data_IF_873311657075
#
_entry.id   IF_873311657075
#
_cell.length_a   1.000
_cell.length_b   1.000
_cell.length_c   1.000
_cell.angle_alpha   90.00
_cell.angle_beta   90.00
_cell.angle_gamma   90.00
#
_symmetry.space_group_name_H-M   'P 1'
#
loop_
_entity.id
_entity.type
_entity.pdbx_description
1 polymer ?
#
# COMPACT_ATOMS: atom_id res chain seq x y z
N UNK A 1 -2.87 38.92 28.42
CA UNK A 1 -4.20 38.21 27.32
C UNK A 1 -3.58 36.56 27.46
N UNK A 2 -4.78 35.98 28.62
CA UNK A 2 -4.72 34.59 28.89
C UNK A 2 -5.79 33.82 28.55
N UNK A 3 -5.74 32.65 27.41
CA UNK A 3 -6.64 32.36 26.63
C UNK A 3 -7.37 30.99 27.70
N UNK A 4 -8.59 30.95 27.99
CA UNK A 4 -9.39 30.29 29.25
C UNK A 4 -9.52 29.24 28.23
N UNK A 5 -9.10 27.52 28.94
CA UNK A 5 -9.01 26.20 28.98
C UNK A 5 -11.11 26.32 29.31
N UNK A 6 -11.98 26.15 28.01
CA UNK A 6 -12.74 25.64 28.20
C UNK A 6 -12.78 24.10 28.77
N UNK A 7 -13.24 23.95 29.85
CA UNK A 7 -13.44 22.42 30.56
C UNK A 7 -14.65 22.40 30.21
N UNK A 8 -15.20 20.72 29.39
CA UNK A 8 -16.63 20.59 29.46
C UNK A 8 -17.23 20.35 30.37
N UNK A 9 -18.67 20.91 30.95
CA UNK A 9 -18.59 20.86 32.12
C UNK A 9 -19.35 18.76 32.07
N UNK A 10 -19.80 18.87 33.49
CA UNK A 10 -20.19 17.56 34.10
C UNK A 10 -21.63 17.00 34.18
N UNK A 11 -22.48 18.20 33.82
CA UNK A 11 -23.99 18.12 33.60
C UNK A 11 -24.40 17.46 32.45
N UNK A 12 -23.69 17.49 31.35
CA UNK A 12 -24.23 16.36 29.76
C UNK A 12 -24.18 14.92 30.10
N UNK A 13 -23.63 14.81 31.08
CA UNK A 13 -23.25 13.38 31.76
C UNK A 13 -24.64 12.75 32.62
N UNK A 14 -25.19 13.28 33.22
CA UNK A 14 -26.33 13.49 34.02
C UNK A 14 -27.32 13.47 33.17
N UNK A 15 -27.58 14.29 31.88
CA UNK A 15 -28.71 14.61 31.67
C UNK A 15 -29.14 13.28 30.22
N UNK A 16 -28.01 12.76 30.13
CA UNK A 16 -28.45 11.16 29.34
C UNK A 16 -28.73 10.01 30.07
N UNK A 17 -27.85 10.24 31.64
CA UNK A 17 -28.37 8.92 32.19
C UNK A 17 -29.95 9.31 32.95
N UNK A 18 -29.99 10.95 33.00
CA UNK A 18 -31.27 10.62 33.71
C UNK A 18 -32.73 10.38 32.59
N UNK A 19 -32.75 10.34 31.47
CA UNK A 19 -33.20 10.17 30.39
C UNK A 19 -33.68 8.50 30.28
N UNK A 20 -32.78 8.10 30.65
CA UNK A 20 -33.22 6.17 30.97
C UNK A 20 -34.04 5.81 31.77
N UNK A 21 -34.60 6.97 32.77
CA UNK A 21 -35.32 6.80 33.19
C UNK A 21 -36.73 7.35 33.04
N UNK A 22 -36.86 8.11 31.60
CA UNK A 22 -38.17 8.33 31.39
C UNK A 22 -37.96 7.23 29.87
N UNK A 23 -39.17 6.53 29.92
CA UNK A 23 -40.07 5.84 29.08
C UNK A 23 -39.47 5.56 27.66
N UNK A 24 -38.04 5.67 27.29
CA UNK A 24 -38.06 4.92 25.76
C UNK A 24 -38.07 3.83 25.88
N UNK A 25 -39.56 3.54 24.92
CA UNK A 25 -39.82 1.97 24.52
C UNK A 25 -38.73 1.22 23.86
N UNK A 26 -38.27 0.38 23.74
CA UNK A 26 -37.58 -0.38 23.23
C UNK A 26 -37.58 -0.32 21.53
N UNK A 27 -38.82 -0.07 21.19
CA UNK A 27 -38.92 0.17 19.47
C UNK A 27 -38.36 1.81 19.36
N UNK A 28 -38.56 2.61 19.79
CA UNK A 28 -37.12 4.31 19.63
C UNK A 28 -36.58 3.42 19.99
N UNK A 29 -35.70 3.24 21.19
CA UNK A 29 -34.12 2.72 21.09
C UNK A 29 -33.50 1.80 20.33
N UNK A 30 -34.27 0.74 19.58
CA UNK A 30 -33.89 0.19 18.18
C UNK A 30 -33.92 0.86 17.22
N UNK A 31 -35.06 1.51 16.79
CA UNK A 31 -35.29 2.46 15.89
C UNK A 31 -33.97 3.92 15.56
N UNK A 32 -33.84 4.23 16.83
CA UNK A 32 -32.42 5.18 17.17
C UNK A 32 -31.01 3.95 16.47
N UNK A 33 -30.79 3.18 17.52
CA UNK A 33 -30.02 2.52 17.46
C UNK A 33 -29.47 1.86 15.71
N UNK A 34 -30.94 1.74 14.83
CA UNK A 34 -30.79 1.28 13.11
C UNK A 34 -30.47 2.57 12.70
N UNK A 35 -31.05 3.59 12.88
CA UNK A 35 -30.48 4.77 12.58
C UNK A 35 -29.49 5.17 12.19
N UNK A 36 -28.62 5.61 13.21
CA UNK A 36 -27.48 5.24 14.03
C UNK A 36 -26.27 4.63 12.67
N UNK A 37 -26.45 3.13 13.08
CA UNK A 37 -25.82 2.16 12.33
C UNK A 37 -26.02 2.48 10.76
N UNK A 38 -27.45 2.89 10.45
CA UNK A 38 -27.45 2.90 8.89
C UNK A 38 -27.28 4.21 8.45
N UNK A 39 -26.61 5.46 9.15
CA UNK A 39 -26.07 6.30 8.80
C UNK A 39 -23.93 5.94 8.65
N UNK A 40 -23.82 5.75 9.66
CA UNK A 40 -22.09 5.25 9.84
C UNK A 40 -21.83 4.40 8.90
N UNK A 41 -23.07 3.11 8.30
CA UNK A 41 -22.61 2.49 7.05
C UNK A 41 -22.81 3.42 6.06
N UNK A 42 -23.47 4.25 5.81
CA UNK A 42 -23.63 5.16 4.41
C UNK A 42 -22.10 6.64 4.52
N UNK A 43 -22.09 7.25 5.43
CA UNK A 43 -20.67 7.38 5.91
C UNK A 43 -19.48 6.69 5.63
N UNK A 44 -19.49 5.31 6.44
CA UNK A 44 -18.59 4.54 6.06
C UNK A 44 -18.58 4.06 4.05
N UNK A 45 -19.55 4.23 3.47
CA UNK A 45 -20.05 3.83 2.15
C UNK A 45 -19.34 5.28 1.39
N UNK A 46 -19.55 6.21 1.84
CA UNK A 46 -19.37 7.34 0.91
C UNK A 46 -18.00 7.78 1.30
N UNK A 47 -16.95 7.40 2.27
CA UNK A 47 -15.43 7.39 2.80
C UNK A 47 -15.03 6.52 1.86
N UNK A 48 -15.56 5.70 1.70
CA UNK A 48 -14.35 3.80 0.93
C UNK A 48 -14.17 3.17 2.34
N UNK A 49 -14.84 3.65 3.34
CA UNK A 49 -14.39 2.43 4.56
C UNK A 49 -15.33 1.63 4.46
N UNK A 50 -14.87 0.53 4.02
CA UNK A 50 -15.85 -0.88 3.29
C UNK A 50 -15.47 -1.62 4.77
N UNK A 51 -15.18 -2.31 5.68
CA UNK A 51 -14.63 -2.89 6.77
C UNK A 51 -15.55 -2.19 7.48
N UNK A 52 -15.85 -1.38 7.91
CA UNK A 52 -16.51 -0.16 9.05
C UNK A 52 -18.07 -0.39 8.18
N UNK A 53 -18.35 -0.31 6.68
CA UNK A 53 -19.68 -0.39 6.27
C UNK A 53 -20.31 -1.79 5.96
N UNK A 54 -18.84 -2.69 6.18
CA UNK A 54 -19.54 -4.03 6.53
C UNK A 54 -20.02 -4.67 7.97
N UNK A 55 -19.41 -3.85 8.65
CA UNK A 55 -19.61 -4.56 10.23
C UNK A 55 -20.47 -3.52 10.52
N UNK A 56 -20.93 -2.15 10.17
CA UNK A 56 -22.52 -1.76 10.54
C UNK A 56 -23.62 -2.77 9.70
N UNK A 57 -23.67 -3.03 8.46
CA UNK A 57 -24.50 -4.01 8.07
C UNK A 57 -24.87 -5.21 8.33
N UNK A 58 -23.67 -5.43 9.32
CA UNK A 58 -23.83 -6.81 10.56
C UNK A 58 -24.64 -6.34 11.18
N UNK A 59 -24.15 -5.70 12.16
CA UNK A 59 -25.29 -4.90 13.21
C UNK A 59 -26.66 -4.49 12.74
N UNK A 60 -27.18 -3.88 11.65
CA UNK A 60 -28.14 -3.55 11.21
C UNK A 60 -29.06 -5.31 10.66
N UNK A 61 -28.27 -5.99 9.99
CA UNK A 61 -28.89 -7.74 9.87
C UNK A 61 -29.10 -8.46 11.46
N UNK A 62 -28.58 -8.24 12.73
CA UNK A 62 -28.95 -8.75 13.93
C UNK A 62 -29.80 -8.17 14.29
N UNK A 63 -29.83 -6.92 14.27
CA UNK A 63 -30.70 -6.19 14.77
C UNK A 63 -32.61 -6.20 14.25
N UNK A 64 -32.28 -6.13 12.94
CA UNK A 64 -33.89 -6.81 12.44
C UNK A 64 -33.98 -8.26 12.62
N UNK A 65 -32.91 -8.96 12.69
CA UNK A 65 -33.61 -10.64 12.83
C UNK A 65 -33.84 -10.63 14.37
N UNK A 66 -32.95 -9.51 15.41
CA UNK A 66 -33.73 -10.09 17.09
C UNK A 66 -35.21 -9.23 16.88
N UNK A 67 -35.32 -7.94 16.11
CA UNK A 67 -36.44 -7.60 16.38
C UNK A 67 -37.53 -8.34 15.79
N UNK A 68 -37.59 -9.28 14.53
CA UNK A 68 -38.42 -10.60 13.95
C UNK A 68 -38.85 -11.42 15.00
N UNK A 69 -37.83 -12.08 15.62
CA UNK A 69 -37.91 -13.20 16.06
C UNK A 69 -38.38 -12.51 17.52
N UNK A 70 -38.09 -11.35 18.63
CA UNK A 70 -38.90 -10.75 19.48
C UNK A 70 -39.88 -9.60 19.17
N UNK A 71 -40.38 -9.72 18.31
CA UNK A 71 -41.77 -8.54 17.74
C UNK A 71 -42.92 -9.29 18.87
N UNK A 72 -43.00 -10.45 19.17
CA UNK A 72 -44.46 -10.45 20.38
C UNK A 72 -43.30 -9.61 22.05
N UNK A 73 -42.73 -9.83 22.05
CA UNK A 73 -42.24 -9.55 23.48
C UNK A 73 -42.38 -7.87 23.08
N UNK A 74 -41.45 -7.45 22.45
CA UNK A 74 -42.03 -5.96 21.72
C UNK A 74 -43.18 -5.51 22.18
N UNK A 75 -44.49 -6.31 21.38
CA UNK A 75 -45.76 -5.72 22.03
C UNK A 75 -46.38 -5.87 22.91
N UNK A 76 -45.70 -7.09 24.03
CA UNK A 76 -46.34 -7.08 24.93
C UNK A 76 -45.50 -6.28 26.46
N UNK A 77 -44.70 -5.32 25.84
CA UNK A 77 -43.75 -4.83 26.88
C UNK A 77 -42.43 -5.13 27.68
N UNK A 78 -41.78 -3.65 27.99
CA UNK A 78 -40.71 -3.54 28.29
C UNK A 78 -39.79 -4.92 29.39
N UNK A 79 -40.62 -5.20 30.67
CA UNK A 79 -40.56 -5.87 31.73
C UNK A 79 -39.82 -7.55 30.99
N UNK A 80 -39.60 -7.89 29.72
CA UNK A 80 -39.34 -9.09 29.61
C UNK A 80 -38.00 -9.22 28.46
N UNK A 81 -37.74 -8.15 28.15
CA UNK A 81 -35.99 -8.03 27.72
C UNK A 81 -35.40 -8.68 28.39
N UNK A 82 -34.97 -9.46 28.55
CA UNK A 82 -33.44 -10.11 29.23
C UNK A 82 -32.45 -9.64 29.44
N UNK A 83 -31.92 -8.96 30.67
CA UNK A 83 -30.59 -8.07 30.88
C UNK A 83 -29.20 -8.08 29.93
N UNK A 84 -29.36 -9.53 28.97
CA UNK A 84 -28.04 -9.68 28.32
C UNK A 84 -27.97 -8.98 27.21
N UNK A 85 -29.46 -9.53 26.23
CA UNK A 85 -30.11 -8.62 25.08
C UNK A 85 -29.87 -6.90 25.10
N UNK A 86 -30.52 -6.37 26.36
CA UNK A 86 -30.24 -5.27 26.79
C UNK A 86 -28.58 -4.35 27.15
N UNK A 87 -27.60 -5.31 27.56
CA UNK A 87 -26.58 -4.87 27.78
C UNK A 87 -25.55 -4.84 26.67
N UNK A 88 -25.59 -6.07 25.35
CA UNK A 88 -25.56 -5.83 24.42
C UNK A 88 -26.14 -4.77 23.35
N UNK A 89 -27.07 -4.43 23.47
CA UNK A 89 -27.53 -3.07 22.53
C UNK A 89 -26.91 -2.09 22.85
N UNK A 90 -26.82 -2.06 24.58
CA UNK A 90 -26.23 -0.70 24.69
C UNK A 90 -24.32 -0.76 24.62
N UNK A 91 -23.86 -1.52 24.48
CA UNK A 91 -22.39 -1.50 23.83
C UNK A 91 -22.74 -1.34 22.45
N UNK A 92 -23.46 -1.83 21.17
CA UNK A 92 -23.63 -1.96 20.28
C UNK A 92 -24.11 -0.20 19.67
N UNK A 93 -24.66 0.79 20.96
CA UNK A 93 -24.67 2.28 20.56
C UNK A 93 -23.44 2.67 20.61
N UNK A 94 -22.77 2.32 22.09
CA UNK A 94 -21.35 3.03 22.24
C UNK A 94 -20.48 2.83 21.53
N UNK A 95 -20.09 1.62 20.96
CA UNK A 95 -19.19 1.03 19.69
C UNK A 95 -19.50 2.30 18.21
N UNK A 96 -20.92 2.32 17.58
CA UNK A 96 -21.05 3.52 16.74
C UNK A 96 -21.02 4.98 16.97
N UNK A 97 -20.78 5.24 18.51
CA UNK A 97 -20.80 6.60 18.83
C UNK A 97 -19.16 7.04 18.97
N UNK A 98 -18.35 5.81 19.12
CA UNK A 98 -16.97 5.80 18.61
C UNK A 98 -16.56 5.77 17.72
N UNK A 99 -17.28 4.99 16.39
CA UNK A 99 -16.81 4.76 15.01
C UNK A 99 -16.70 6.06 15.10
N UNK A 100 -17.99 6.88 15.01
CA UNK A 100 -18.12 8.55 14.58
C UNK A 100 -16.54 9.60 14.94
N UNK A 101 -16.22 9.42 16.13
CA UNK A 101 -14.99 10.02 16.66
C UNK A 101 -13.74 10.09 16.12
N UNK A 102 -13.31 8.66 16.15
CA UNK A 102 -12.19 8.04 15.74
C UNK A 102 -11.61 7.63 14.27
N UNK A 103 -10.69 7.98 13.17
CA UNK A 103 -10.32 7.62 12.64
C UNK A 103 -9.10 6.25 12.86
N UNK A 104 -8.36 6.82 13.28
CA UNK A 104 -7.24 5.86 13.13
C UNK A 104 -7.86 4.19 13.66
N UNK A 105 -8.81 4.05 14.72
CA UNK A 105 -9.17 2.72 15.26
C UNK A 105 -9.76 1.81 14.24
N UNK A 106 -10.61 2.18 12.93
CA UNK A 106 -11.58 1.50 12.29
C UNK A 106 -11.65 0.22 11.90
N UNK A 107 -10.29 -0.53 11.93
CA UNK A 107 -10.16 -1.80 11.47
C UNK A 107 -11.07 -2.90 13.07
N UNK A 108 -10.63 -1.94 14.35
CA UNK A 108 -10.57 -2.70 15.40
C UNK A 108 -12.20 -2.59 16.45
N UNK A 109 -12.58 -1.28 15.50
CA UNK A 109 -14.41 -0.94 15.55
C UNK A 109 -14.49 -2.15 15.21
N UNK A 110 -14.39 -2.43 13.70
CA UNK A 110 -15.39 -2.89 12.82
C UNK A 110 -15.45 -4.09 13.49
N UNK A 111 -14.38 -4.82 13.83
CA UNK A 111 -14.46 -6.42 14.48
C UNK A 111 -15.00 -6.50 15.99
N UNK A 112 -15.20 -5.02 16.66
CA UNK A 112 -16.25 -5.38 17.78
C UNK A 112 -17.45 -5.05 17.34
N UNK A 113 -18.32 -3.99 16.69
CA UNK A 113 -19.16 -4.14 16.19
C UNK A 113 -19.74 -5.72 15.47
N UNK A 114 -18.96 -6.22 14.64
CA UNK A 114 -19.30 -7.84 13.97
C UNK A 114 -19.14 -8.53 15.34
N UNK A 115 -18.78 -8.52 16.33
CA UNK A 115 -18.69 -9.46 17.53
C UNK A 115 -19.88 -9.16 18.46
N UNK A 116 -20.36 -7.91 18.47
CA UNK A 116 -21.52 -7.54 19.11
C UNK A 116 -22.80 -7.80 18.61
N UNK A 117 -22.40 -7.53 16.98
CA UNK A 117 -23.81 -8.44 15.99
C UNK A 117 -24.00 -9.70 16.01
N UNK A 118 -22.86 -10.92 16.61
CA UNK A 118 -22.98 -12.17 16.53
C UNK A 118 -23.14 -12.35 18.41
N UNK A 119 -23.52 -11.64 19.13
CA UNK A 119 -23.92 -11.65 20.96
C UNK A 119 -25.38 -11.48 20.59
N UNK A 120 -25.54 -10.56 20.05
CA UNK A 120 -27.69 -10.37 19.36
C UNK A 120 -27.67 -11.60 18.44
N UNK A 121 -27.54 -12.05 17.82
CA UNK A 121 -28.21 -13.10 16.99
C UNK A 121 -28.13 -14.37 18.07
N UNK A 122 -26.74 -14.68 18.88
CA UNK A 122 -27.45 -15.81 20.10
C UNK A 122 -27.82 -15.45 20.77
N UNK A 123 -28.22 -14.31 21.41
CA UNK A 123 -29.11 -14.33 22.36
C UNK A 123 -30.99 -14.11 21.41
N UNK A 124 -31.22 -14.72 20.55
CA UNK A 124 -32.42 -14.89 20.12
C UNK A 124 -33.15 -16.18 20.48
N UNK A 125 -34.05 -16.17 21.46
CA UNK A 125 -34.71 -17.31 21.89
C UNK A 125 -34.73 -18.25 20.73
N UNK A 126 -34.28 -19.33 20.71
CA UNK A 126 -34.69 -20.19 19.36
C UNK A 126 -36.10 -21.37 20.02
N UNK A 127 -37.06 -20.70 20.66
CA UNK A 127 -38.28 -21.18 20.98
C UNK A 127 -39.29 -21.29 19.76
N UNK A 128 -39.31 -20.75 18.48
CA UNK A 128 -40.19 -20.57 17.28
C UNK A 128 -39.56 -21.07 16.13
N UNK A 129 -40.97 -21.73 15.81
CA UNK A 129 -41.06 -23.01 14.87
C UNK A 129 -40.70 -22.26 13.52
N UNK A 130 -39.99 -21.08 13.33
CA UNK A 130 -39.49 -20.46 12.01
C UNK A 130 -38.81 -21.10 11.44
N UNK A 131 -38.35 -19.76 10.67
CA UNK A 131 -36.72 -20.50 9.94
C UNK A 131 -36.55 -19.14 9.54
N UNK A 132 -35.02 -19.00 9.59
CA UNK A 132 -34.18 -18.01 10.12
C UNK A 132 -32.86 -17.72 9.27
N UNK A 133 -32.69 -17.23 8.06
CA UNK A 133 -31.50 -16.96 8.11
C UNK A 133 -30.35 -15.56 8.70
N UNK A 134 -29.64 -16.08 9.49
CA UNK A 134 -28.76 -15.49 10.42
C UNK A 134 -27.47 -14.64 10.26
N UNK A 135 -26.66 -16.14 9.42
CA UNK A 135 -25.44 -15.30 8.86
C UNK A 135 -24.83 -15.82 7.06
N UNK A 136 -24.26 -15.46 6.91
CA UNK A 136 -23.85 -15.71 5.31
C UNK A 136 -21.91 -15.36 5.50
N UNK A 137 -21.50 -16.57 4.66
CA UNK A 137 -19.81 -16.11 4.27
C UNK A 137 -19.72 -16.92 3.47
N UNK A 138 -18.93 -16.78 2.20
CA UNK A 138 -17.91 -15.03 2.52
C UNK A 138 -18.60 -14.00 1.99
N UNK A 139 -18.68 -12.83 2.69
CA UNK A 139 -19.02 -11.69 2.19
C UNK A 139 -17.83 -10.76 0.93
N UNK A 140 -16.71 -11.23 1.27
CA UNK A 140 -15.62 -10.38 0.32
C UNK A 140 -15.37 -11.67 -0.87
N UNK A 141 -15.28 -11.55 -1.76
CA UNK A 141 -14.98 -12.77 -3.08
C UNK A 141 -13.32 -11.75 -3.27
N UNK A 142 -12.55 -12.24 -2.61
CA UNK A 142 -11.46 -11.99 -3.38
C UNK A 142 -10.91 -12.61 -5.12
N UNK A 143 -10.36 -11.85 -6.20
CA UNK A 143 -10.64 -11.51 -7.19
C UNK A 143 -9.67 -13.19 -7.54
N UNK A 144 -8.79 -13.57 -6.83
CA UNK A 144 -8.51 -15.07 -6.83
C UNK A 144 -9.23 -16.28 -6.50
N UNK A 145 -10.76 -16.24 -5.94
CA UNK A 145 -11.55 -17.29 -5.87
C UNK A 145 -11.99 -17.92 -7.46
N UNK A 146 -11.68 -18.91 -7.30
CA UNK A 146 -11.93 -19.68 -8.85
C UNK A 146 -13.25 -19.33 -9.85
N UNK A 147 -13.64 -20.31 -10.48
CA UNK A 147 -14.57 -19.58 -11.21
C UNK A 147 -15.48 -19.89 -10.51
N UNK A 148 -16.45 -20.53 -9.72
CA UNK A 148 -16.69 -20.61 -8.22
C UNK A 148 -16.53 -20.67 -6.38
N UNK A 149 -17.42 -19.81 -6.10
CA UNK A 149 -17.42 -20.03 -4.48
C UNK A 149 -18.38 -20.35 -4.12
N UNK A 150 -18.27 -20.59 -2.53
CA UNK A 150 -19.33 -21.40 -1.84
C UNK A 150 -19.62 -20.17 -0.67
N UNK A 151 -21.12 -19.94 -1.05
CA UNK A 151 -21.69 -18.81 -0.14
C UNK A 151 -22.17 -20.27 0.96
N UNK A 152 -21.90 -20.15 2.57
CA UNK A 152 -22.33 -20.87 3.71
C UNK A 152 -23.26 -20.60 4.52
N UNK A 153 -24.32 -20.74 4.62
CA UNK A 153 -25.40 -19.76 5.09
C UNK A 153 -26.05 -20.66 6.13
N UNK A 154 -26.09 -19.86 7.80
CA UNK A 154 -25.91 -20.73 8.46
C UNK A 154 -27.33 -19.67 9.44
N UNK A 155 -28.12 -20.51 10.07
CA UNK A 155 -29.37 -20.22 10.58
C UNK A 155 -30.01 -21.26 11.46
N UNK A 156 -31.94 -20.92 11.54
CA UNK A 156 -32.30 -22.15 11.90
C UNK A 156 -33.44 -23.02 11.10
N UNK A 157 -33.45 -23.83 11.55
CA UNK A 157 -34.45 -24.70 10.67
C UNK A 157 -34.25 -24.42 8.60
N UNK A 158 -33.05 -24.30 8.35
CA UNK A 158 -32.94 -23.98 7.26
C UNK A 158 -33.27 -25.37 6.22
N UNK A 159 -33.13 -26.76 6.72
CA UNK A 159 -34.15 -27.92 6.45
C UNK A 159 -35.02 -27.95 6.09
N UNK A 160 -36.21 -27.58 6.88
CA UNK A 160 -37.57 -26.81 6.50
C UNK A 160 -37.77 -25.58 6.21
N UNK A 161 -37.14 -24.33 6.15
CA UNK A 161 -37.29 -23.55 4.99
C UNK A 161 -37.08 -23.73 3.65
N UNK A 162 -36.29 -24.63 3.22
CA UNK A 162 -35.75 -24.66 1.86
C UNK A 162 -35.50 -23.82 1.10
N UNK A 163 -34.07 -22.86 2.06
CA UNK A 163 -33.76 -21.66 0.79
C UNK A 163 -33.41 -22.13 -0.30
N UNK A 164 -33.68 -20.78 -1.13
CA UNK A 164 -33.30 -21.12 -2.63
C UNK A 164 -32.48 -19.84 -3.09
N UNK A 165 -31.45 -20.08 -3.07
CA UNK A 165 -30.56 -18.48 -3.87
C UNK A 165 -30.87 -18.70 -5.57
N UNK A 166 -31.42 -17.14 -5.73
CA UNK A 166 -31.58 -16.66 -7.24
C UNK A 166 -30.48 -16.52 -7.74
N UNK A 167 -29.76 -16.63 -8.84
CA UNK A 167 -29.00 -16.08 -9.77
C UNK A 167 -29.95 -15.95 -10.87
N UNK A 168 -28.79 -15.17 -11.74
CA UNK A 168 -28.93 -14.49 -13.59
C UNK A 168 -29.49 -15.88 -14.17
N UNK A 169 -28.60 -17.16 -14.17
CA UNK A 169 -28.60 -18.01 -14.44
C UNK A 169 -29.73 -19.76 -14.05
N UNK A 170 -30.27 -18.91 -12.98
CA UNK A 170 -31.30 -19.83 -12.32
C UNK A 170 -31.31 -20.46 -10.97
N UNK A 171 -31.80 -20.82 -10.40
CA UNK A 171 -31.59 -21.65 -8.58
C UNK A 171 -30.32 -21.57 -8.75
N UNK A 172 -29.09 -21.63 -7.74
CA UNK A 172 -28.13 -21.90 -7.14
C UNK A 172 -27.96 -23.40 -6.70
N UNK A 173 -27.34 -24.07 -7.19
CA UNK A 173 -27.19 -25.76 -6.69
C UNK A 173 -26.99 -25.52 -5.12
N UNK A 174 -27.98 -26.14 -4.12
CA UNK A 174 -27.80 -26.20 -3.03
C UNK A 174 -27.39 -27.52 -2.21
N UNK A 175 -26.35 -27.54 -1.29
CA UNK A 175 -26.04 -28.47 -0.62
C UNK A 175 -26.62 -28.44 0.85
N UNK A 176 -27.22 -29.11 1.45
CA UNK A 176 -28.16 -29.20 2.83
C UNK A 176 -25.94 -30.14 3.68
N UNK A 177 -25.88 -28.96 4.44
CA UNK A 177 -24.80 -29.69 5.60
C UNK A 177 -25.83 -30.41 6.91
N UNK A 178 -26.22 -29.60 7.53
CA UNK A 178 -27.39 -29.61 8.72
C UNK A 178 -28.90 -28.84 8.67
N UNK A 179 -29.41 -29.18 9.31
CA UNK A 179 -30.72 -28.07 10.06
C UNK A 179 -30.49 -27.04 10.23
N UNK A 180 -29.39 -26.28 10.47
CA UNK A 180 -28.71 -24.94 10.75
C UNK A 180 -27.86 -24.24 9.23
N UNK A 181 -27.19 -25.18 8.68
CA UNK A 181 -26.19 -24.63 7.56
C UNK A 181 -26.83 -25.21 6.09
N UNK A 182 -26.72 -24.36 5.24
CA UNK A 182 -26.70 -25.16 3.80
C UNK A 182 -25.79 -24.22 3.49
N UNK A 183 -25.08 -24.90 1.75
CA UNK A 183 -23.94 -24.21 0.71
C UNK A 183 -24.93 -24.08 -0.31
N UNK A 184 -23.78 -22.90 -1.06
CA UNK A 184 -24.44 -22.40 -2.23
C UNK A 184 -23.35 -22.31 -2.98
N UNK A 185 -23.37 -22.96 -4.58
CA UNK A 185 -22.33 -22.93 -5.63
C UNK A 185 -22.57 -22.23 -6.23
N UNK A 186 -21.91 -20.91 -6.47
CA UNK A 186 -22.24 -19.55 -6.76
C UNK A 186 -21.40 -19.38 -8.07
N UNK A 187 -21.59 -19.36 -9.58
CA UNK A 187 -20.21 -19.07 -10.38
C UNK A 187 -20.06 -17.33 -9.98
N UNK A 188 -18.18 -17.25 -10.41
CA UNK A 188 -17.98 -15.79 -10.49
C UNK A 188 -18.36 -14.57 -11.51
N UNK A 189 -19.15 -15.38 -12.43
CA UNK A 189 -19.58 -14.14 -13.28
C UNK A 189 -21.32 -13.17 -12.71
N UNK A 190 -21.41 -13.91 -12.11
CA UNK A 190 -22.72 -13.24 -11.50
C UNK A 190 -22.43 -12.00 -10.28
N UNK A 191 -21.44 -12.48 -10.35
CA UNK A 191 -20.35 -10.36 -9.84
C UNK A 191 -20.34 -9.39 -10.75
N UNK A 192 -20.03 -9.90 -11.72
CA UNK A 192 -19.57 -9.01 -12.78
C UNK A 192 -18.48 -7.84 -12.66
N UNK A 193 -17.42 -8.47 -11.89
CA UNK A 193 -16.19 -7.89 -11.14
C UNK A 193 -15.71 -6.68 -12.39
N UNK A 194 -16.04 -5.31 -11.55
CA UNK A 194 -14.78 -4.26 -12.53
C UNK A 194 -13.46 -4.56 -12.18
N UNK A 195 -13.00 -4.41 -13.04
CA UNK A 195 -11.48 -4.50 -13.09
C UNK A 195 -10.21 -3.31 -11.92
N UNK A 196 -11.51 -2.48 -11.78
CA UNK A 196 -10.70 -1.22 -11.20
C UNK A 196 -11.07 -0.59 -10.06
N UNK A 197 -12.39 -0.92 -9.43
CA UNK A 197 -13.32 -0.91 -8.42
C UNK A 197 -14.12 -2.16 -7.88
N UNK A 198 -14.75 -1.60 -6.56
CA UNK A 198 -14.92 -2.58 -5.74
C UNK A 198 -16.58 -2.63 -6.50
N UNK A 199 -17.11 -3.80 -6.37
CA UNK A 199 -17.82 -4.27 -7.48
C UNK A 199 -18.96 -4.71 -6.10
N UNK A 200 -20.58 -3.90 -6.18
CA UNK A 200 -21.27 -4.40 -5.03
C UNK A 200 -22.32 -5.28 -5.74
N UNK A 201 -22.79 -6.08 -4.84
CA UNK A 201 -23.76 -7.24 -5.38
C UNK A 201 -24.80 -7.92 -4.40
N UNK A 202 -26.18 -8.06 -4.74
CA UNK A 202 -26.92 -8.69 -3.26
C UNK A 202 -27.59 -9.71 -4.09
N UNK A 203 -27.37 -11.15 -3.59
CA UNK A 203 -27.66 -11.86 -3.91
C UNK A 203 -28.89 -12.50 -3.38
N UNK A 204 -30.30 -12.89 -3.55
CA UNK A 204 -31.61 -12.93 -3.35
C UNK A 204 -31.55 -14.38 -2.77
N UNK A 205 -31.66 -14.39 -1.83
CA UNK A 205 -32.32 -15.71 -0.82
C UNK A 205 -33.85 -15.77 -0.75
N UNK A 206 -34.33 -16.88 -1.14
CA UNK A 206 -35.71 -17.05 -0.74
C UNK A 206 -35.92 -18.20 0.08
N UNK A 207 -36.54 -18.21 1.52
CA UNK A 207 -36.88 -18.96 1.96
C UNK A 207 -38.66 -19.19 2.60
N UNK A 208 -39.28 -20.48 2.78
CA UNK A 208 -40.29 -20.59 3.58
C UNK A 208 -40.01 -20.94 4.84
N UNK A 209 -41.01 -19.91 5.86
CA UNK A 209 -41.34 -19.87 7.18
C UNK A 209 -42.42 -20.36 7.59
N UNK A 210 -43.30 -21.07 8.24
CA UNK A 210 -44.48 -20.77 8.49
C UNK A 210 -44.82 -19.81 9.29
N UNK A 211 -46.43 -19.16 9.27
CA UNK A 211 -46.94 -17.97 9.45
C UNK A 211 -46.97 -18.15 10.95
N UNK A 212 -47.11 -16.97 11.38
CA UNK A 212 -46.94 -16.57 12.51
C UNK A 212 -48.84 -16.86 13.79
N UNK A 213 -49.62 -17.02 12.61
CA UNK A 213 -50.67 -17.18 13.39
C UNK A 213 -50.91 -19.24 13.52
N UNK A 214 -52.17 -19.14 15.17
CA UNK A 214 -51.84 -20.63 15.26
C UNK A 214 -53.27 -20.96 14.40
N UNK A 215 -53.82 -20.44 13.99
CA UNK A 215 -55.14 -21.14 12.77
C UNK A 215 -54.09 -21.31 11.50
N UNK A 216 -53.13 -20.45 11.42
CA UNK A 216 -52.16 -21.01 10.04
C UNK A 216 -51.08 -21.89 10.47
N UNK A 217 -50.79 -22.33 11.30
CA UNK A 217 -49.70 -23.29 11.62
C UNK A 217 -50.29 -24.36 11.57
N UNK A 218 -51.92 -24.62 12.01
CA UNK A 218 -52.87 -25.92 11.92
C UNK A 218 -53.18 -26.27 10.58
N UNK A 219 -53.47 -24.75 9.56
CA UNK A 219 -53.68 -25.83 8.00
C UNK A 219 -51.92 -25.35 7.52
N UNK A 220 -50.65 -25.34 8.40
CA UNK A 220 -49.44 -25.66 7.32
C UNK A 220 -49.50 -24.25 6.29
N UNK A 221 -50.06 -22.83 6.62
CA UNK A 221 -49.74 -22.09 5.67
C UNK A 221 -48.24 -21.66 6.43
N UNK A 222 -47.81 -21.33 5.33
CA UNK A 222 -46.24 -20.52 4.90
C UNK A 222 -45.93 -19.59 4.34
N UNK A 223 -45.19 -18.57 4.52
CA UNK A 223 -44.94 -17.13 4.52
C UNK A 223 -43.61 -17.28 3.66
N UNK A 224 -42.97 -16.45 2.31
CA UNK A 224 -41.96 -16.72 1.73
C UNK A 224 -41.37 -15.70 1.86
N UNK A 225 -40.36 -15.76 2.81
CA UNK A 225 -39.59 -14.82 3.12
C UNK A 225 -38.28 -14.25 1.98
N UNK A 226 -38.06 -13.30 1.29
CA UNK A 226 -36.84 -12.80 0.38
C UNK A 226 -35.67 -12.11 1.19
N UNK A 227 -34.65 -12.13 1.29
CA UNK A 227 -33.59 -11.36 1.85
C UNK A 227 -32.31 -11.13 1.39
N UNK A 228 -31.71 -10.02 0.91
CA UNK A 228 -30.84 -9.82 0.32
C UNK A 228 -29.75 -10.10 1.40
N UNK A 229 -28.57 -10.85 0.64
CA UNK A 229 -27.01 -11.28 1.01
C UNK A 229 -25.85 -10.10 0.22
N UNK A 230 -25.76 -8.50 0.49
CA UNK A 230 -25.04 -8.39 -0.06
C UNK A 230 -22.91 -8.64 0.02
N UNK A 231 -23.11 -8.90 -1.38
CA UNK A 231 -21.34 -9.23 -1.48
C UNK A 231 -20.82 -8.25 -2.63
N UNK A 232 -19.71 -8.18 -1.77
CA UNK A 232 -18.30 -7.50 -2.26
C UNK A 232 -17.24 -8.07 -2.93
N UNK A 233 -16.90 -7.85 -4.25
CA UNK A 233 -16.01 -8.32 -4.72
C UNK A 233 -15.34 -7.26 -5.16
N UNK A 234 -13.98 -7.78 -4.76
CA UNK A 234 -12.41 -7.14 -4.64
C UNK A 234 -12.13 -6.90 -5.83
N UNK A 235 -12.03 -5.44 -6.41
CA UNK A 235 -11.27 -5.10 -8.24
C UNK A 235 -10.22 -6.44 -8.37
N UNK A 236 -10.34 -6.84 -9.63
CA UNK A 236 -8.51 -7.86 -10.18
C UNK A 236 -7.07 -7.35 -10.33
N UNK A 237 -7.88 -5.32 -10.66
CA UNK A 237 -6.05 -4.58 -10.26
C UNK A 237 -6.36 -4.23 -8.29
N UNK A 238 -5.09 -4.52 -7.75
CA UNK A 238 -5.22 -4.33 -6.31
C UNK A 238 -4.51 -2.69 -6.65
N UNK A 239 -3.59 -2.54 -6.87
CA UNK A 239 -2.97 -0.93 -6.99
C UNK A 239 -2.16 -0.82 -8.37
N UNK A 240 -2.47 0.63 -8.50
CA UNK A 240 -1.17 1.19 -9.45
C UNK A 240 0.10 1.76 -8.85
N UNK A 241 1.36 1.58 -9.38
CA UNK A 241 2.47 2.02 -8.82
C UNK A 241 2.91 2.58 -9.81
N UNK A 242 3.69 4.28 -9.64
CA UNK A 242 4.28 5.00 -10.54
C UNK A 242 5.30 5.81 -9.34
N UNK A 243 6.56 5.86 -10.15
CA UNK A 243 7.66 6.61 -9.30
C UNK A 243 9.16 6.77 -10.45
N UNK A 244 9.64 6.63 -9.45
CA UNK A 244 11.45 6.85 -9.72
C UNK A 244 12.52 6.08 -9.08
N UNK A 245 13.18 5.48 -9.91
CA UNK A 245 14.38 4.85 -9.06
C UNK A 245 15.84 6.07 -9.53
N UNK A 246 16.61 6.39 -8.33
CA UNK A 246 17.76 7.85 -8.72
C UNK A 246 18.54 6.44 -8.17
N UNK A 247 20.20 6.64 -9.41
CA UNK A 247 21.36 6.50 -9.09
C UNK A 247 22.33 7.03 -8.59
N UNK A 248 22.77 7.76 -7.56
CA UNK A 248 23.72 8.59 -7.71
C UNK A 248 25.18 7.78 -8.13
N UNK A 249 26.05 8.42 -9.02
CA UNK A 249 27.66 7.63 -9.21
C UNK A 249 28.62 9.13 -9.70
N UNK A 250 29.76 8.35 -9.65
CA UNK A 250 30.81 9.19 -10.72
C UNK A 250 31.09 9.47 -11.29
N UNK A 251 30.75 10.00 -12.52
CA UNK A 251 31.50 10.05 -14.06
C UNK A 251 32.71 11.09 -13.79
N UNK A 252 33.89 10.47 -15.06
CA UNK A 252 34.68 11.57 -15.53
C UNK A 252 34.11 12.35 -15.90
N UNK A 253 34.99 13.95 -16.03
CA UNK A 253 34.21 14.84 -17.09
C UNK A 253 35.61 15.25 -17.11
N UNK A 254 36.02 14.89 -18.60
CA UNK A 254 37.33 14.79 -19.63
C UNK A 254 37.73 16.26 -20.20
N UNK A 255 38.44 16.84 -20.48
CA UNK A 255 38.87 17.80 -21.43
C UNK A 255 40.36 18.03 -21.53
N UNK A 256 41.16 18.31 -23.19
CA UNK A 256 42.05 18.55 -23.27
C UNK A 256 42.72 19.69 -22.53
N UNK A 257 44.22 19.69 -22.38
CA UNK A 257 45.09 20.53 -21.24
C UNK A 257 46.33 20.28 -21.79
N UNK A 258 46.49 21.45 -21.84
CA UNK A 258 48.27 21.71 -22.64
C UNK A 258 48.99 22.38 -20.97
N UNK A 259 49.91 22.36 -20.65
CA UNK A 259 50.56 22.56 -19.40
C UNK A 259 51.28 24.07 -19.80
N UNK A 260 51.24 24.52 -18.85
CA UNK A 260 52.73 25.92 -18.84
C UNK A 260 53.72 25.57 -19.23
N UNK A 261 54.98 26.37 -20.14
CA UNK A 261 56.08 25.21 -20.73
C UNK A 261 57.38 25.51 -19.42
N UNK A 262 57.92 24.14 -19.43
CA UNK A 262 58.90 23.98 -18.49
C UNK A 262 60.41 24.25 -19.40
N UNK A 263 61.01 25.13 -18.24
CA UNK A 263 62.49 25.03 -18.99
C UNK A 263 63.72 24.47 -18.79
N UNK A 264 64.24 24.05 -19.50
CA UNK A 264 65.46 22.97 -19.58
C UNK A 264 66.89 23.71 -19.61
N UNK A 265 67.84 23.70 -18.46
CA UNK A 265 69.18 24.51 -18.91
C UNK A 265 70.33 23.46 -18.24
N UNK A 266 71.36 23.45 -19.11
CA UNK A 266 72.17 22.65 -18.89
C UNK A 266 73.07 22.27 -19.80
N UNK A 267 74.30 21.32 -19.42
CA UNK A 267 75.03 20.87 -21.23
C UNK A 267 75.63 19.62 -20.90
N UNK A 268 74.88 19.12 -22.26
CA UNK A 268 75.21 18.01 -22.91
C UNK A 268 74.47 16.52 -21.64
N UNK A 269 72.70 16.56 -21.31
CA UNK A 269 72.11 15.92 -20.51
C UNK A 269 70.45 16.12 -20.53
N UNK A 270 70.20 15.13 -20.25
CA UNK A 270 68.72 15.30 -19.95
C UNK A 270 68.67 15.58 -18.71
N UNK A 271 67.34 16.68 -18.53
CA UNK A 271 66.84 16.31 -17.35
C UNK A 271 65.40 16.30 -17.13
N UNK A 272 64.94 16.02 -15.95
CA UNK A 272 63.33 15.69 -15.54
C UNK A 272 63.23 17.17 -15.30
N UNK A 273 61.97 17.13 -15.26
CA UNK A 273 60.89 18.27 -14.78
C UNK A 273 60.66 17.79 -13.44
N UNK A 274 60.03 18.66 -12.40
CA UNK A 274 59.32 18.06 -11.26
C UNK A 274 57.67 17.75 -12.06
N UNK A 275 57.11 17.02 -11.84
CA UNK A 275 55.83 16.61 -11.91
C UNK A 275 54.65 17.55 -12.04
N UNK A 276 54.53 17.74 -13.46
CA UNK A 276 53.72 19.03 -13.95
C UNK A 276 52.62 17.95 -14.01
N UNK A 277 52.02 19.12 -12.36
CA UNK A 277 50.79 18.92 -12.24
C UNK A 277 49.46 19.56 -13.04
N UNK A 278 48.08 18.69 -13.26
CA UNK A 278 47.08 19.58 -13.75
C UNK A 278 46.65 20.87 -12.64
N UNK A 279 45.35 21.57 -13.21
CA UNK A 279 44.70 22.50 -12.11
C UNK A 279 43.79 22.10 -11.34
N UNK A 280 44.13 22.42 -10.54
CA UNK A 280 43.55 22.45 -8.92
C UNK A 280 42.61 20.93 -9.51
N UNK A 281 42.35 19.54 -8.33
CA UNK A 281 40.94 18.68 -8.47
C UNK A 281 40.70 18.30 -10.09
N UNK A 282 41.59 18.47 -10.87
CA UNK A 282 41.92 17.74 -12.00
C UNK A 282 42.93 16.31 -11.67
N UNK A 283 43.09 15.43 -12.92
CA UNK A 283 44.31 14.29 -12.59
C UNK A 283 44.52 14.48 -14.29
N UNK A 284 45.53 13.98 -14.53
CA UNK A 284 45.89 13.21 -15.68
C UNK A 284 45.22 11.71 -16.36
N UNK A 285 44.49 11.79 -17.40
CA UNK A 285 44.37 10.57 -18.09
C UNK A 285 45.46 9.67 -18.62
N UNK A 286 46.15 8.93 -17.53
CA UNK A 286 46.95 8.26 -18.77
C UNK A 286 46.81 7.18 -19.08
N UNK A 287 45.34 6.60 -19.23
CA UNK A 287 44.65 6.09 -20.46
C UNK A 287 44.90 6.17 -21.73
N UNK A 288 44.74 7.48 -21.76
CA UNK A 288 45.11 8.43 -23.20
C UNK A 288 46.40 8.88 -23.56
N UNK A 289 46.51 9.59 -24.62
CA UNK A 289 47.66 9.59 -24.87
C UNK A 289 48.56 10.85 -24.56
N UNK A 290 49.84 11.19 -23.97
CA UNK A 290 50.41 12.16 -23.82
C UNK A 290 50.89 12.67 -25.07
N UNK A 291 51.37 14.20 -25.12
CA UNK A 291 52.32 14.47 -26.13
C UNK A 291 53.24 15.89 -25.44
N UNK A 292 54.50 15.71 -25.91
CA UNK A 292 55.36 16.85 -25.88
C UNK A 292 55.31 17.86 -26.59
N UNK A 293 54.53 18.72 -26.39
CA UNK A 293 54.73 20.25 -27.30
C UNK A 293 55.55 21.42 -27.30
N UNK A 294 56.57 21.10 -28.01
CA UNK A 294 57.87 21.99 -28.21
C UNK A 294 57.88 23.44 -28.28
N UNK A 295 58.58 23.97 -27.28
CA UNK A 295 58.64 25.53 -26.81
C UNK A 295 59.95 25.86 -27.85
N UNK A 296 59.92 27.40 -27.43
CA UNK A 296 61.67 27.65 -27.61
C UNK A 296 62.77 26.96 -27.07
N UNK A 297 63.58 27.14 -27.88
CA UNK A 297 65.04 26.17 -27.61
C UNK A 297 66.20 27.02 -28.36
N UNK A 298 67.38 26.34 -27.83
CA UNK A 298 68.77 26.90 -28.24
C UNK A 298 69.23 25.59 -27.53
N UNK A 299 69.65 24.97 -28.87
CA UNK A 299 70.76 23.93 -28.42
C UNK A 299 69.72 22.67 -27.80
N UNK A 300 69.04 22.87 -27.56
CA UNK A 300 68.29 21.41 -27.17
C UNK A 300 66.70 21.24 -27.52
N UNK A 301 66.25 20.20 -27.24
CA UNK A 301 64.88 19.17 -27.81
C UNK A 301 64.31 18.63 -26.22
N UNK A 302 62.83 18.75 -26.71
CA UNK A 302 62.07 17.56 -25.57
C UNK A 302 62.06 16.38 -26.14
N UNK A 303 62.65 15.40 -25.63
CA UNK A 303 63.25 14.24 -25.16
C UNK A 303 61.99 13.09 -25.31
N UNK A 304 61.44 12.74 -23.72
CA UNK A 304 60.38 12.29 -23.97
C UNK A 304 59.67 12.52 -22.57
N UNK A 305 58.52 11.61 -22.23
CA UNK A 305 57.93 11.59 -21.32
C UNK A 305 58.39 10.38 -20.34
N UNK A 306 58.46 10.34 -19.04
CA UNK A 306 59.19 9.93 -17.93
C UNK A 306 57.96 8.93 -17.72
N UNK A 307 57.08 8.14 -18.10
CA UNK A 307 56.18 7.19 -17.56
C UNK A 307 55.89 6.39 -16.30
N UNK A 308 57.31 6.18 -15.86
CA UNK A 308 57.82 5.64 -14.78
C UNK A 308 57.94 6.62 -13.27
N UNK A 309 58.22 7.46 -13.35
CA UNK A 309 58.18 9.03 -12.66
C UNK A 309 56.89 9.65 -12.76
N UNK A 310 55.64 9.21 -13.30
CA UNK A 310 54.43 10.02 -13.67
C UNK A 310 52.82 8.98 -12.72
N UNK A 311 52.85 10.14 -12.40
CA UNK A 311 50.98 9.72 -11.76
C UNK A 311 50.11 10.41 -12.67
N UNK A 312 48.50 10.20 -11.99
CA UNK A 312 47.65 11.07 -11.98
C UNK A 312 47.52 12.18 -11.74
N UNK A 313 48.61 12.71 -10.98
CA UNK A 313 48.48 14.17 -9.88
C UNK A 313 49.43 14.40 -10.52
N UNK A 314 50.32 14.39 -11.37
CA UNK A 314 51.83 14.75 -12.11
C UNK A 314 52.72 14.14 -12.96
N UNK A 315 52.87 14.94 -14.18
CA UNK A 315 53.67 13.80 -14.87
C UNK A 315 54.69 14.75 -15.30
N UNK A 316 55.91 13.96 -15.47
CA UNK A 316 57.65 14.02 -15.76
C UNK A 316 57.76 14.08 -17.10
N UNK A 317 58.31 15.15 -17.83
CA UNK A 317 58.56 15.07 -18.87
C UNK A 317 60.49 15.45 -18.58
N UNK A 318 61.15 14.74 -20.09
CA UNK A 318 62.52 14.75 -20.27
C UNK A 318 63.04 15.89 -21.02
N UNK A 319 63.62 17.24 -21.23
CA UNK A 319 64.21 18.01 -21.75
C UNK A 319 66.20 17.45 -21.80
N UNK A 320 66.12 17.11 -23.01
CA UNK A 320 67.89 17.02 -23.72
C UNK A 320 68.49 18.78 -24.17
N UNK A 321 69.45 18.71 -23.48
CA UNK A 321 70.07 20.33 -23.63
C UNK A 321 71.47 19.92 -23.74
N UNK A 322 72.25 20.87 -24.84
CA UNK A 322 73.57 20.09 -25.47
C UNK A 322 74.18 21.79 -24.92
N UNK A 323 75.77 21.41 -24.99
CA UNK A 323 76.52 22.86 -24.98
C UNK A 323 76.25 23.44 -26.33
N UNK A 324 75.59 24.85 -25.90
CA UNK A 324 76.01 25.93 -26.71
C UNK A 324 78.06 25.98 -26.79
N UNK A 325 78.14 25.83 -28.55
CA UNK A 325 79.12 26.00 -29.12
C UNK A 325 80.14 27.31 -28.59
N UNK A 326 81.58 26.97 -28.86
CA UNK A 326 82.30 28.31 -28.37
C UNK A 326 82.18 29.51 -29.35
N UNK A 327 81.63 30.71 -29.21
CA UNK A 327 81.61 31.73 -29.85
C UNK A 327 82.43 32.87 -29.04
N UNK A 328 82.69 33.75 -30.59
CA UNK A 328 83.62 35.13 -29.54
C UNK A 328 82.54 35.63 -28.44
N UNK A 329 80.87 35.36 -28.38
CA UNK A 329 80.28 36.07 -27.45
C UNK A 329 80.35 35.55 -25.98
N UNK A 330 80.56 33.65 -26.45
CA UNK A 330 80.77 32.89 -25.51
C UNK A 330 82.08 31.73 -25.36
N UNK A 331 83.19 32.19 -24.93
CA UNK A 331 84.39 31.89 -25.51
C UNK A 331 84.77 30.51 -24.17
N UNK A 332 83.83 30.40 -23.36
CA UNK A 332 83.89 29.46 -22.23
C UNK A 332 82.61 28.23 -23.00
N UNK A 333 82.01 29.10 -23.90
CA UNK A 333 80.56 27.81 -24.17
C UNK A 333 79.49 28.36 -23.14
N UNK A 334 78.41 28.02 -23.31
CA UNK A 334 77.20 28.27 -22.77
C UNK A 334 76.12 27.19 -22.39
N UNK A 335 75.68 27.12 -21.53
CA UNK A 335 74.02 26.20 -21.46
C UNK A 335 73.53 26.86 -22.56
N UNK A 336 73.33 25.09 -23.34
CA UNK A 336 71.91 25.51 -23.91
C UNK A 336 70.75 24.86 -23.45
N UNK A 337 69.62 25.67 -23.75
CA UNK A 337 67.96 25.37 -22.93
C UNK A 337 67.01 25.06 -24.24
N UNK A 338 65.91 24.46 -23.37
CA UNK A 338 64.94 23.97 -24.41
C UNK A 338 63.48 24.31 -23.12
N UNK A 339 62.73 24.48 -24.06
CA UNK A 339 61.22 25.02 -23.37
C UNK A 339 60.47 23.95 -23.43
N UNK A 340 59.26 22.79 -23.06
CA UNK A 340 58.75 21.77 -23.04
C UNK A 340 57.50 22.13 -22.52
N UNK A 341 56.22 22.11 -23.07
CA UNK A 341 54.91 21.74 -22.84
C UNK A 341 54.60 20.33 -22.87
N UNK A 342 53.69 19.82 -21.97
CA UNK A 342 52.83 18.77 -21.80
C UNK A 342 51.22 19.22 -22.27
N UNK A 343 50.91 18.49 -23.68
CA UNK A 343 49.30 17.90 -23.57
C UNK A 343 48.89 16.60 -23.93
N UNK A 344 47.54 16.79 -23.16
CA UNK A 344 46.99 15.50 -22.96
C UNK A 344 45.34 15.67 -22.63
N UNK A 345 44.91 14.79 -22.07
CA UNK A 345 43.22 14.84 -21.57
C UNK A 345 43.53 14.74 -20.35
N UNK A 346 43.03 15.77 -19.48
CA UNK A 346 42.97 15.89 -17.79
C UNK A 346 41.17 15.23 -17.48
N UNK A 347 41.39 14.51 -16.40
CA UNK A 347 39.73 14.80 -16.13
C UNK A 347 39.35 14.81 -14.42
N UNK A 348 37.98 15.54 -13.91
CA UNK A 348 37.84 15.32 -12.94
C UNK A 348 37.25 14.09 -12.67
N UNK A 349 36.16 13.70 -11.46
CA UNK A 349 35.56 13.42 -10.91
C UNK A 349 34.51 14.19 -10.54
N UNK A 350 32.84 14.08 -11.52
CA UNK A 350 31.60 14.74 -10.87
C UNK A 350 30.44 14.11 -10.64
N UNK A 351 29.49 14.39 -9.58
CA UNK A 351 28.74 13.50 -9.20
C UNK A 351 27.75 13.68 -10.40
N UNK A 352 26.87 12.63 -10.71
CA UNK A 352 25.85 12.78 -12.08
C UNK A 352 24.68 11.79 -11.30
N UNK A 353 23.69 11.89 -11.84
CA UNK A 353 22.44 11.13 -11.44
C UNK A 353 21.74 10.38 -12.55
N UNK A 354 21.61 9.16 -12.60
CA UNK A 354 20.85 8.01 -13.22
C UNK A 354 19.56 7.82 -12.70
N UNK A 355 18.42 8.15 -13.53
CA UNK A 355 17.19 8.42 -13.46
C UNK A 355 16.37 7.19 -14.12
N UNK A 356 15.38 6.44 -13.32
CA UNK A 356 14.31 5.30 -13.97
C UNK A 356 12.94 5.21 -13.72
N UNK A 357 12.07 5.41 -14.41
CA UNK A 357 10.73 5.98 -14.14
C UNK A 357 10.36 4.63 -14.11
N UNK A 358 9.37 4.18 -13.23
CA UNK A 358 8.69 2.70 -12.92
C UNK A 358 7.30 2.88 -12.92
N UNK A 359 6.76 2.53 -13.55
CA UNK A 359 4.82 2.66 -13.68
C UNK A 359 4.83 0.83 -14.08
N UNK A 360 2.98 1.12 -13.20
CA UNK A 360 2.33 -0.62 -13.48
C UNK A 360 1.76 -0.44 -12.99
N UNK A 361 1.28 -1.90 -12.87
CA UNK A 361 0.03 -2.13 -12.07
C UNK A 361 0.14 -3.34 -11.13
N UNK A 362 -0.74 -3.77 -10.03
CA UNK A 362 -0.29 -4.65 -8.62
C UNK A 362 -1.81 -5.19 -9.25
N UNK A 363 -1.62 -6.80 -9.15
CA UNK A 363 -2.93 -7.65 -9.34
C UNK A 363 -2.45 -8.46 -7.88
N UNK A 364 -4.07 -9.02 -7.70
CA UNK A 364 -3.92 -10.05 -6.49
C UNK A 364 -3.61 -11.56 -6.62
N UNK A 365 -3.67 -11.98 -8.13
CA UNK A 365 -2.92 -13.36 -8.22
C UNK A 365 -1.60 -13.35 -8.44
N UNK A 366 -0.84 -12.43 -8.69
CA UNK A 366 0.82 -12.58 -9.24
C UNK A 366 1.77 -11.79 -7.81
N UNK A 367 2.91 -12.15 -8.21
CA UNK A 367 3.75 -11.06 -7.68
C UNK A 367 4.28 -10.37 -8.66
N UNK A 368 4.74 -8.69 -8.32
CA UNK A 368 4.89 -8.10 -9.34
C UNK A 368 6.61 -7.54 -8.94
N UNK A 369 7.52 -8.21 -9.98
CA UNK A 369 8.60 -7.56 -9.87
C UNK A 369 8.91 -6.47 -10.93
N UNK A 370 9.79 -5.87 -9.95
CA UNK A 370 10.19 -4.23 -10.43
C UNK A 370 11.71 -4.41 -10.53
N UNK A 371 11.98 -4.59 -11.90
CA UNK A 371 13.53 -4.88 -12.14
C UNK A 371 14.14 -3.36 -12.02
N UNK A 372 15.24 -3.08 -10.49
CA UNK A 372 16.29 -2.28 -10.03
C UNK A 372 17.27 -3.05 -9.65
N UNK A 373 18.42 -2.34 -9.98
CA UNK A 373 19.64 -2.91 -9.47
C UNK A 373 19.73 -2.16 -7.57
N UNK A 374 20.71 -3.23 -7.26
CA UNK A 374 20.75 -2.58 -5.83
C UNK A 374 21.50 -0.98 -5.52
N UNK A 375 21.98 -0.34 -6.40
CA UNK A 375 22.74 0.62 -6.41
C UNK A 375 21.77 2.11 -6.78
N UNK A 376 20.34 1.69 -6.85
CA UNK A 376 19.50 2.63 -7.56
C UNK A 376 18.19 2.70 -6.18
N UNK A 377 18.10 3.73 -5.86
CA UNK A 377 17.20 4.31 -4.19
C UNK A 377 16.16 4.46 -5.04
N UNK A 378 14.55 3.52 -4.96
CA UNK A 378 13.36 3.40 -5.57
C UNK A 378 12.64 4.78 -4.42
N UNK A 379 11.86 5.15 -5.27
CA UNK A 379 10.90 5.92 -4.78
C UNK A 379 9.27 5.93 -5.60
N UNK A 380 8.72 4.98 -5.02
CA UNK A 380 7.54 4.56 -5.60
C UNK A 380 6.44 4.45 -5.41
N UNK A 381 5.74 5.73 -5.31
CA UNK A 381 3.81 5.34 -4.87
C UNK A 381 2.39 4.56 -5.53
N UNK A 382 2.64 3.72 -4.69
CA UNK A 382 1.52 2.75 -4.55
C UNK A 382 0.15 3.43 -4.26
N UNK A 383 -0.81 3.57 -4.97
CA UNK A 383 -1.69 3.57 -5.43
C UNK A 383 -3.17 2.33 -5.08
N UNK A 384 -3.72 2.43 -3.91
CA UNK A 384 -4.59 1.13 -4.01
C UNK A 384 -5.98 1.38 -4.10
N UNK A 385 -6.66 0.28 -4.43
CA UNK A 385 -8.11 0.74 -5.27
C UNK A 385 -8.85 1.17 -3.96
N UNK A 386 -8.33 1.65 -2.43
CA UNK A 386 -9.32 1.90 -1.72
C UNK A 386 -8.92 3.22 -1.38
N UNK A 387 -8.21 3.76 -2.63
CA UNK A 387 -7.92 5.24 -2.60
C UNK A 387 -6.54 5.39 -1.62
N UNK A 388 -6.29 4.40 -1.00
CA UNK A 388 -4.88 4.83 0.16
C UNK A 388 -3.33 4.76 -0.78
N UNK A 389 -2.64 5.60 -0.34
CA UNK A 389 -1.63 5.85 -1.27
C UNK A 389 -0.21 5.78 -0.29
N UNK A 390 0.42 4.68 -0.47
CA UNK A 390 1.75 4.19 0.16
C UNK A 390 2.74 4.33 -0.64
N UNK A 391 3.74 4.92 0.19
CA UNK A 391 5.50 5.44 -0.13
C UNK A 391 5.79 3.95 0.03
N UNK A 392 6.99 3.41 -1.16
CA UNK A 392 7.70 1.88 -1.16
C UNK A 392 9.17 2.67 -1.63
N UNK A 393 10.08 2.80 -0.61
CA UNK A 393 11.28 3.36 -1.04
C UNK A 393 12.31 1.94 -0.57
N UNK A 394 11.89 0.90 -0.46
CA UNK A 394 12.78 -0.36 -0.27
C UNK A 394 12.15 -1.70 0.27
N UNK A 395 11.96 -2.09 1.20
CA UNK A 395 11.24 -3.22 2.26
C UNK A 395 9.94 -2.30 2.91
N UNK A 396 8.93 -2.55 2.51
CA UNK A 396 7.58 -1.95 3.18
C UNK A 396 6.55 -3.35 3.39
N UNK A 397 5.88 -2.98 4.51
CA UNK A 397 4.80 -3.72 4.65
C UNK A 397 3.48 -3.23 5.02
N UNK A 398 2.37 -3.03 3.71
CA UNK A 398 0.70 -2.77 3.76
C UNK A 398 0.21 -4.28 4.15
N UNK A 399 -1.59 -3.42 4.32
CA UNK A 399 -2.57 -4.51 4.59
C UNK A 399 -2.35 -5.38 3.50
N UNK A 400 -2.81 -4.65 2.31
CA UNK A 400 -3.01 -5.52 1.44
C UNK A 400 -1.63 -5.79 0.32
N UNK A 401 -0.56 -5.46 0.86
CA UNK A 401 0.87 -5.98 -0.15
C UNK A 401 2.19 -6.25 0.98
N UNK A 402 3.16 -6.67 0.53
CA UNK A 402 4.67 -6.53 0.76
C UNK A 402 5.63 -6.47 0.11
N UNK A 403 6.29 -5.63 0.12
CA UNK A 403 7.10 -5.51 -0.63
C UNK A 403 8.34 -6.08 -0.34
N UNK A 404 9.50 -6.76 -1.00
CA UNK A 404 10.64 -7.35 -0.45
C UNK A 404 11.66 -6.84 -1.83
N UNK A 405 13.07 -6.14 -1.52
CA UNK A 405 13.81 -5.59 -1.90
C UNK A 405 14.96 -6.95 -1.99
N UNK A 406 15.59 -7.15 -3.20
CA UNK A 406 16.57 -8.02 -3.87
C UNK A 406 17.31 -6.85 -4.17
N UNK A 407 18.60 -7.72 -4.33
CA UNK A 407 19.12 -6.76 -5.29
C UNK A 407 19.33 -6.27 -6.69
N UNK A 408 18.56 -7.42 -7.33
CA UNK A 408 18.16 -6.91 -8.81
C UNK A 408 16.92 -6.26 -9.26
N UNK A 409 16.59 -6.68 -7.71
CA UNK A 409 14.80 -6.59 -8.46
C UNK A 409 13.88 -6.26 -7.00
N UNK A 410 12.70 -5.47 -7.24
CA UNK A 410 11.79 -5.62 -6.07
C UNK A 410 10.37 -5.53 -6.30
N UNK A 411 10.19 -6.78 -5.28
CA UNK A 411 8.99 -7.67 -5.79
C UNK A 411 8.10 -7.26 -4.68
N UNK A 412 6.85 -6.85 -5.05
CA UNK A 412 5.99 -6.35 -4.25
C UNK A 412 4.62 -7.57 -4.41
N UNK A 413 4.70 -8.32 -3.37
CA UNK A 413 3.94 -9.10 -3.43
C UNK A 413 1.95 -8.66 -2.55
N UNK A 414 1.38 -8.99 -3.44
CA UNK A 414 -0.11 -9.01 -2.68
C UNK A 414 -0.62 -9.68 -1.71
N UNK A 415 -0.91 -9.59 -0.82
CA UNK A 415 -2.18 -10.12 0.53
C UNK A 415 -3.07 -9.66 0.37
N UNK A 416 -4.22 -11.35 1.12
CA UNK A 416 -5.56 -11.11 1.10
C UNK A 416 -5.81 -11.11 2.52
N UNK A 417 -5.87 -10.00 3.04
CA UNK A 417 -6.12 -9.94 5.01
C UNK A 417 -7.05 -10.71 5.49
N UNK A 418 -6.43 -11.98 6.30
CA UNK A 418 -7.85 -13.40 6.38
C UNK A 418 -9.53 -12.70 7.14
N UNK A 419 -8.93 -11.77 7.86
CA UNK A 419 -10.09 -11.26 8.67
C UNK A 419 -11.34 -10.50 7.20
N UNK A 420 -11.19 -10.42 6.26
CA UNK A 420 -11.73 -10.32 5.10
C UNK A 420 -12.74 -11.25 4.62
N UNK A 421 -11.75 -12.49 4.48
CA UNK A 421 -12.33 -13.44 3.84
C UNK A 421 -13.07 -14.47 4.93
N UNK A 422 -12.67 -14.37 6.34
CA UNK A 422 -13.85 -14.87 7.37
C UNK A 422 -14.52 -13.52 8.22
#
# INVERSE_FOLDING_TARGET
>A
MATALWSPSPLLHAQIVEKAAAGVTTGIFLDQLFTKVSHLMTEARNAGDYLLARSALEALNAIDAWQKANSKILKDGLDQIDKTSKANFDRAQQLVDTANIDVAHRLETAAQITDNANQIIESIPLGSYQTYVLRYQPRIIPPNAGDHFIIRIRGVRLDKGDPQLKLSTGPAKRDLIGPQEVQFTVPMSELSVDPDALTRRSLKITYSTPKESWFARLFGQRDEVTRELPIIALPTKLATYQGQALRHFTKPDKRPYQSPEESFRGRHTNIPSLPIKPPAGWQWDLTQPLSLVPGQADNGHCSHIDLNASTQDGVVIVGHVDERGRTWQYPNGGDGWTNCALAGTIYRLIPDIETKVINGAIYWTKDEPISISADFVPDIQVNTFDKRSVKVTGTETDTFFTVHRNPDSLIIKPKVPEDLIN
#
